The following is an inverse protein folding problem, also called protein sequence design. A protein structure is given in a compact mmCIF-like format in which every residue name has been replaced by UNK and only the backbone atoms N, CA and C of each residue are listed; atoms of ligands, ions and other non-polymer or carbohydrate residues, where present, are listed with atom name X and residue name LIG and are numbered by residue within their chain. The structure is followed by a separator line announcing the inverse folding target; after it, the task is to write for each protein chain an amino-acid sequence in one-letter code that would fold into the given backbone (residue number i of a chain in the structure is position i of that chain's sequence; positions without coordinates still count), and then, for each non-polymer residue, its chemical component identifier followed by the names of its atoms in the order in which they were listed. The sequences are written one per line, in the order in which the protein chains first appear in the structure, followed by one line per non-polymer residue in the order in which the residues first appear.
data_IF_264110613990
#
_entry.id   IF_264110613990
#
_cell.length_a   1.000
_cell.length_b   1.000
_cell.length_c   1.000
_cell.angle_alpha   90.00
_cell.angle_beta   90.00
_cell.angle_gamma   90.00
#
_symmetry.space_group_name_H-M   'P 1'
#
loop_
_entity.id
_entity.type
_entity.pdbx_description
1 polymer ?
#
# COMPACT_ATOMS: atom_id res chain seq x y z
N UNK A 1 -15.66 6.79 -28.86
CA UNK A 1 -15.94 5.85 -27.91
C UNK A 1 -15.22 5.52 -27.05
N UNK A 2 -14.52 6.07 -25.97
CA UNK A 2 -13.65 5.41 -24.89
C UNK A 2 -13.41 4.34 -24.47
N UNK A 3 -12.82 3.30 -24.91
CA UNK A 3 -12.78 2.24 -24.20
C UNK A 3 -12.62 2.00 -22.99
N UNK A 4 -13.78 1.29 -22.22
CA UNK A 4 -13.84 0.74 -21.04
C UNK A 4 -12.40 0.41 -20.50
N UNK A 5 -11.31 0.74 -20.00
CA UNK A 5 -10.26 0.53 -18.88
C UNK A 5 -10.89 -0.42 -18.09
N UNK A 6 -10.43 -1.56 -17.77
CA UNK A 6 -10.96 -2.63 -16.94
C UNK A 6 -10.18 -2.20 -16.05
N UNK A 7 -11.01 -1.53 -14.94
CA UNK A 7 -10.05 -1.59 -13.65
C UNK A 7 -10.31 -2.87 -12.66
N UNK A 8 -9.12 -3.40 -12.59
CA UNK A 8 -9.03 -4.50 -11.49
C UNK A 8 -8.81 -3.45 -9.98
N UNK A 9 -10.17 -4.30 -8.97
CA UNK A 9 -10.00 -3.54 -7.43
C UNK A 9 -9.96 -4.76 -6.47
N UNK A 10 -9.51 -3.96 -5.68
CA UNK A 10 -9.17 -4.77 -4.55
C UNK A 10 -9.94 -4.17 -2.86
N UNK A 11 -9.94 -4.24 -2.40
CA UNK A 11 -10.25 -4.09 -0.98
C UNK A 11 -9.35 -4.32 0.33
N UNK A 12 -9.06 -3.65 1.00
CA UNK A 12 -8.77 -3.97 2.78
C UNK A 12 -8.70 -3.22 3.41
N UNK A 13 -9.37 -4.17 4.32
CA UNK A 13 -9.72 -4.04 5.96
C UNK A 13 -8.78 -3.59 6.89
N UNK A 14 -8.94 -2.33 7.81
CA UNK A 14 -7.64 -2.31 9.02
C UNK A 14 -8.87 -2.48 10.05
N UNK A 15 -8.04 -2.94 11.24
CA UNK A 15 -8.54 -3.11 12.61
C UNK A 15 -8.63 -1.67 13.19
N UNK A 16 -9.46 -1.56 14.41
CA UNK A 16 -9.53 -0.40 15.28
C UNK A 16 -7.44 -0.52 15.78
N UNK A 17 -7.15 -1.83 16.20
CA UNK A 17 -5.88 -1.65 17.00
C UNK A 17 -4.78 -1.70 16.11
N UNK A 18 -5.15 -1.85 14.69
CA UNK A 18 -4.06 -1.51 13.50
C UNK A 18 -3.30 -0.22 13.65
N UNK A 19 -4.65 0.62 13.83
CA UNK A 19 -4.64 2.32 13.55
C UNK A 19 -4.13 2.60 14.76
N UNK A 20 -4.31 2.07 15.76
CA UNK A 20 -3.56 2.47 17.44
C UNK A 20 -2.10 2.06 17.17
N UNK A 21 -1.47 0.71 16.65
CA UNK A 21 -0.21 0.60 16.46
C UNK A 21 0.07 1.46 15.47
N UNK A 22 -0.02 1.75 13.98
CA UNK A 22 0.78 2.61 13.65
C UNK A 22 0.28 3.81 14.01
N UNK A 23 -0.51 4.86 15.13
CA UNK A 23 -0.10 5.96 15.64
C UNK A 23 1.01 6.46 16.36
N UNK A 24 1.26 4.87 17.41
CA UNK A 24 2.58 4.20 17.54
C UNK A 24 3.83 4.85 17.15
N UNK A 25 3.47 3.68 15.91
CA UNK A 25 4.90 3.75 15.26
C UNK A 25 4.95 5.04 14.60
N UNK A 26 4.23 6.14 14.66
CA UNK A 26 4.30 7.47 13.96
C UNK A 26 5.11 8.15 14.82
N UNK A 27 4.45 8.12 16.06
CA UNK A 27 5.00 9.61 16.86
C UNK A 27 5.75 9.09 18.09
N UNK A 28 6.20 7.78 18.08
CA UNK A 28 7.04 7.25 18.52
C UNK A 28 8.50 6.54 18.09
N UNK A 29 9.15 7.68 17.32
CA UNK A 29 10.47 6.98 16.60
C UNK A 29 11.56 6.10 17.02
N UNK A 30 11.50 6.21 18.27
CA UNK A 30 12.56 5.68 19.53
C UNK A 30 12.50 4.52 19.88
N UNK A 31 11.08 4.35 19.64
CA UNK A 31 10.63 2.93 20.29
C UNK A 31 10.83 1.65 18.95
N UNK A 32 10.88 2.33 17.95
CA UNK A 32 10.78 1.26 16.86
C UNK A 32 12.03 0.35 16.51
N UNK A 33 11.63 -0.74 16.67
CA UNK A 33 12.50 -2.10 16.50
C UNK A 33 12.85 -2.39 14.52
N UNK A 34 12.00 -2.29 14.11
CA UNK A 34 12.34 -2.32 12.53
C UNK A 34 12.05 -0.84 11.97
N UNK A 35 11.92 -0.88 10.47
CA UNK A 35 11.84 0.51 9.65
C UNK A 35 10.36 -0.27 8.84
N UNK A 36 9.73 -1.29 9.17
CA UNK A 36 8.42 -1.54 8.36
C UNK A 36 7.55 -2.20 9.37
N UNK A 37 6.67 -1.25 9.02
CA UNK A 37 4.98 -0.99 10.56
C UNK A 37 4.44 -2.74 10.03
N UNK A 38 4.25 -2.60 8.62
CA UNK A 38 3.20 -3.68 8.26
C UNK A 38 3.66 -4.08 6.46
N UNK A 39 3.24 -5.00 6.11
CA UNK A 39 3.01 -5.62 5.03
C UNK A 39 1.84 -6.86 4.39
N UNK A 40 1.09 -6.36 3.47
CA UNK A 40 -0.02 -7.13 2.96
C UNK A 40 0.46 -7.63 1.26
N UNK A 41 0.41 -8.70 1.16
CA UNK A 41 0.62 -9.26 -0.01
C UNK A 41 -0.88 -10.15 -0.56
N UNK A 42 -1.41 -9.12 -1.80
CA UNK A 42 -2.89 -9.61 -2.32
C UNK A 42 -3.04 -9.42 -3.61
N UNK A 43 -3.14 -11.18 -3.95
CA UNK A 43 -2.98 -11.64 -5.23
C UNK A 43 -4.45 -11.47 -6.14
N UNK A 44 -3.80 -10.46 -7.40
CA UNK A 44 -4.70 -10.24 -8.15
C UNK A 44 -5.04 -10.78 -9.19
N UNK A 45 -3.99 -11.69 -10.15
CA UNK A 45 -4.31 -13.32 -10.72
C UNK A 45 -2.22 -13.92 -10.46
N UNK A 46 -2.24 -15.06 -10.85
CA UNK A 46 -1.06 -15.78 -11.29
C UNK A 46 0.25 -15.14 -11.88
N UNK A 47 0.07 -14.12 -12.26
CA UNK A 47 1.05 -12.93 -12.84
C UNK A 47 1.58 -11.21 -11.98
N UNK A 48 0.68 -10.95 -11.23
CA UNK A 48 0.22 -10.07 -10.42
C UNK A 48 -0.49 -9.99 -9.34
N UNK A 49 0.54 -9.40 -8.05
CA UNK A 49 0.34 -9.02 -6.93
C UNK A 49 0.44 -7.36 -6.44
N UNK A 50 -0.68 -7.02 -5.76
CA UNK A 50 -0.59 -6.08 -4.61
C UNK A 50 0.80 -6.55 -4.04
N UNK A 51 1.72 -5.56 -3.59
CA UNK A 51 2.08 -5.19 -2.19
C UNK A 51 1.76 -4.30 -1.52
N UNK A 52 1.24 -4.00 -0.23
CA UNK A 52 1.13 -2.88 0.84
C UNK A 52 1.89 -2.55 1.92
N UNK A 53 2.36 -1.80 1.65
CA UNK A 53 3.63 -1.31 2.57
C UNK A 53 3.39 -0.04 3.24
N UNK A 54 3.58 -0.30 5.01
CA UNK A 54 3.66 0.82 5.60
C UNK A 54 5.04 0.57 6.18
N UNK A 55 6.04 1.68 6.39
CA UNK A 55 7.27 1.81 6.72
C UNK A 55 7.84 3.50 7.01
N UNK A 56 8.78 3.56 7.55
CA UNK A 56 9.70 4.57 7.90
C UNK A 56 10.97 4.71 6.89
N UNK A 57 10.44 5.87 6.03
CA UNK A 57 11.50 6.15 5.42
C UNK A 57 12.33 7.38 5.98
N UNK A 58 13.97 6.88 5.94
CA UNK A 58 14.35 8.09 6.44
C UNK A 58 14.34 10.15 6.52
N UNK A 59 13.92 9.85 5.24
CA UNK A 59 13.64 11.30 4.24
C UNK A 59 12.23 12.01 4.85
N UNK A 60 11.40 10.64 4.41
CA UNK A 60 9.70 11.51 3.83
C UNK A 60 9.03 11.17 5.71
N UNK A 61 10.00 10.72 6.50
CA UNK A 61 8.92 9.92 7.79
C UNK A 61 8.17 8.08 7.36
N UNK A 62 7.17 8.17 7.99
CA UNK A 62 6.26 7.43 7.37
C UNK A 62 5.48 7.54 6.41
N UNK A 63 5.95 6.32 5.34
CA UNK A 63 5.25 6.03 4.28
C UNK A 63 3.87 4.86 3.94
N UNK A 64 3.11 5.13 3.23
CA UNK A 64 2.19 4.25 2.33
C UNK A 64 2.57 3.87 1.46
N UNK A 65 3.02 3.07 0.80
CA UNK A 65 3.22 2.31 -0.71
C UNK A 65 2.72 1.24 -0.90
N UNK A 66 2.06 1.37 -2.37
CA UNK A 66 1.36 0.54 -3.08
C UNK A 66 2.35 -0.01 -4.06
N UNK A 67 2.81 -1.24 -4.19
CA UNK A 67 3.21 -1.61 -5.03
C UNK A 67 2.86 -2.90 -6.31
N UNK A 68 2.58 -3.16 -7.14
CA UNK A 68 2.25 -3.83 -8.02
C UNK A 68 3.88 -5.13 -8.84
N UNK A 69 3.52 -6.02 -8.02
CA UNK A 69 4.68 -7.34 -8.06
C UNK A 69 4.24 -8.10 -9.38
N UNK A 70 5.46 -8.77 -10.15
CA UNK A 70 5.54 -9.80 -10.59
C UNK A 70 5.58 -11.04 -9.49
N UNK A 71 5.00 -11.88 -9.19
CA UNK A 71 5.80 -12.89 -8.11
C UNK A 71 6.67 -13.87 -8.72
N UNK A 72 6.20 -14.07 -9.84
CA UNK A 72 7.00 -14.92 -10.58
C UNK A 72 8.73 -14.30 -11.34
N UNK A 73 8.57 -13.40 -11.74
CA UNK A 73 9.88 -12.66 -11.90
C UNK A 73 10.37 -11.81 -10.82
N UNK A 74 9.64 -11.51 -9.28
CA UNK A 74 10.00 -10.87 -8.16
C UNK A 74 10.86 -9.96 -8.42
N UNK A 75 9.62 -9.21 -9.84
CA UNK A 75 9.86 -7.77 -9.88
C UNK A 75 8.91 -7.05 -9.67
N UNK A 76 9.08 -5.60 -8.94
CA UNK A 76 8.07 -4.55 -8.88
C UNK A 76 7.88 -3.76 -10.47
N UNK A 77 7.02 -3.69 -10.64
CA UNK A 77 6.69 -3.22 -11.90
C UNK A 77 5.90 -2.12 -12.43
N UNK A 78 5.30 -1.56 -10.85
CA UNK A 78 5.05 -0.56 -10.54
C UNK A 78 4.31 -0.02 -9.63
N UNK A 79 4.46 1.36 -9.09
CA UNK A 79 3.91 1.66 -7.49
C UNK A 79 3.46 3.16 -7.30
N UNK A 80 3.16 3.66 -6.38
CA UNK A 80 2.50 4.41 -5.59
C UNK A 80 2.79 4.64 -4.15
N UNK A 81 3.37 5.87 -3.71
CA UNK A 81 3.71 6.20 -2.49
C UNK A 81 2.71 7.18 -2.12
N UNK A 82 2.39 7.18 -0.54
CA UNK A 82 1.93 8.54 0.26
C UNK A 82 2.61 8.45 1.41
N UNK A 83 3.27 9.82 1.70
CA UNK A 83 4.32 10.15 3.47
C UNK A 83 2.28 10.47 4.02
N UNK A 84 2.71 9.70 5.10
CA UNK A 84 1.48 9.44 6.20
C UNK A 84 1.72 10.33 7.52
N UNK A 85 1.52 10.96 8.44
CA UNK A 85 1.80 11.78 9.64
C UNK A 85 0.24 11.23 10.37
N UNK A 86 -0.45 10.61 10.16
CA UNK A 86 -1.99 10.29 10.88
C UNK A 86 -2.23 9.01 10.37
N UNK A 87 -2.61 7.96 11.43
CA UNK A 87 -3.07 6.65 10.63
C UNK A 87 -4.44 6.70 10.20
N UNK A 88 -5.24 7.76 9.71
CA UNK A 88 -6.17 7.83 9.07
C UNK A 88 -6.45 8.42 7.94
N UNK A 89 -5.05 8.85 7.63
CA UNK A 89 -3.99 8.90 5.99
C UNK A 89 -3.82 7.82 5.18
N UNK A 90 -4.02 6.53 5.85
CA UNK A 90 -3.84 5.59 4.98
C UNK A 90 -4.87 4.88 4.31
N UNK A 91 -5.97 5.48 4.26
CA UNK A 91 -7.41 5.17 3.74
C UNK A 91 -7.52 5.53 2.41
N UNK A 92 -8.31 5.27 1.99
CA UNK A 92 -8.92 5.61 0.37
C UNK A 92 -8.43 4.79 -0.54
N UNK A 93 -8.38 5.36 -1.63
CA UNK A 93 -8.07 4.71 -3.05
C UNK A 93 -6.47 4.50 -3.45
N UNK A 94 -6.20 3.73 -3.30
CA UNK A 94 -4.63 3.75 -3.65
C UNK A 94 -4.19 2.87 -5.48
N UNK A 95 -4.02 3.96 -6.50
CA UNK A 95 -4.10 4.04 -7.84
C UNK A 95 -2.78 3.14 -8.75
N UNK A 96 -2.69 2.80 -9.55
CA UNK A 96 -1.29 2.26 -10.40
C UNK A 96 -1.85 1.47 -11.87
N UNK A 97 -1.27 2.39 -12.08
CA UNK A 97 -0.74 2.15 -13.84
C UNK A 97 0.20 1.66 -14.38
N UNK A 98 0.06 0.04 -15.48
CA UNK A 98 0.48 -0.73 -15.71
C UNK A 98 0.37 -1.17 -16.97
N UNK A 99 0.87 -1.12 -17.97
CA UNK A 99 0.39 -1.67 -19.62
C UNK A 99 -0.89 -1.14 -20.09
N UNK A 100 -1.18 -0.12 -19.57
CA UNK A 100 -2.84 0.46 -20.25
C UNK A 100 -3.68 0.17 -18.83
N UNK A 101 -3.21 -0.55 -18.38
CA UNK A 101 -4.56 -1.36 -17.49
C UNK A 101 -4.03 -0.64 -16.23
N UNK A 102 -5.43 -0.59 -15.35
CA UNK A 102 -5.76 0.33 -13.64
C UNK A 102 -5.91 -0.73 -12.97
N UNK A 103 -4.96 -0.18 -11.93
CA UNK A 103 -5.12 -1.18 -10.40
C UNK A 103 -5.42 -0.26 -9.21
N UNK A 104 -6.18 -0.66 -8.43
CA UNK A 104 -6.76 -0.35 -7.54
C UNK A 104 -6.92 -0.92 -6.39
N UNK A 105 -6.69 -0.29 -5.10
CA UNK A 105 -6.52 -1.02 -4.01
C UNK A 105 -7.24 0.12 -3.26
N UNK A 106 -8.08 -0.34 -2.21
CA UNK A 106 -9.16 0.32 -1.42
C UNK A 106 -8.65 0.26 0.00
N UNK A 107 -8.38 0.85 0.63
CA UNK A 107 -8.41 1.07 1.97
C UNK A 107 -9.01 1.27 2.90
N UNK A 108 -9.86 0.67 3.75
CA UNK A 108 -10.89 0.94 4.71
C UNK A 108 -10.75 0.43 6.19
N UNK A 109 -11.58 0.97 6.51
CA UNK A 109 -11.68 0.68 8.45
C UNK A 109 -12.82 -0.76 8.43
#
# INVERSE_FOLDING_TARGET
MPETSDVRRETYSVSADFLERLNTFITAPDSRQQDVFSRHIIALDDTLQFEWIIKHDLFEGVVSQLHLFNPVTWHLVAGTERPISEPEQIFGTYDVWFNGQHYQLTVTR
#
